data_IF_830217224080
#
_entry.id   IF_830217224080
#
_cell.length_a   1.000
_cell.length_b   1.000
_cell.length_c   1.000
_cell.angle_alpha   90.00
_cell.angle_beta   90.00
_cell.angle_gamma   90.00
#
_symmetry.space_group_name_H-M   'P 1'
#
loop_
_entity.id
_entity.type
_entity.pdbx_description
1 polymer ?
#
# COMPACT_ATOMS: atom_id res chain seq x y z
N UNK A 1 27.92 15.66 2.18
CA UNK A 1 27.88 14.08 2.84
C UNK A 1 27.10 13.76 1.49
N UNK A 2 27.60 12.87 0.69
CA UNK A 2 27.05 12.28 -0.53
C UNK A 2 26.10 11.24 -0.17
N UNK A 3 25.16 11.40 -0.55
CA UNK A 3 23.88 10.72 -0.66
C UNK A 3 24.20 9.34 -1.56
N UNK A 4 24.37 8.62 -1.15
CA UNK A 4 24.11 7.28 -1.97
C UNK A 4 23.19 6.76 -2.41
N UNK A 5 22.84 6.99 -3.80
CA UNK A 5 21.35 6.37 -4.24
C UNK A 5 21.37 4.92 -3.57
N UNK A 6 20.26 4.64 -2.58
CA UNK A 6 19.59 3.67 -2.14
C UNK A 6 18.72 2.82 -3.38
N UNK A 7 19.23 2.17 -4.11
CA UNK A 7 18.39 1.25 -5.44
C UNK A 7 16.78 0.64 -4.98
N UNK A 8 15.97 0.98 -5.34
CA UNK A 8 14.50 0.30 -4.68
C UNK A 8 14.67 -0.33 -4.79
N UNK A 9 13.90 -0.41 -3.57
CA UNK A 9 13.75 -2.44 -3.11
C UNK A 9 12.18 -2.60 -3.50
N UNK A 10 11.80 -4.02 -4.13
CA UNK A 10 10.57 -4.45 -4.40
C UNK A 10 10.46 -5.72 -4.20
N UNK A 11 9.13 -5.72 -3.57
CA UNK A 11 8.76 -7.39 -3.51
C UNK A 11 7.17 -7.41 -4.14
N UNK A 12 6.88 -8.22 -4.86
CA UNK A 12 5.66 -9.19 -5.42
C UNK A 12 4.66 -10.02 -4.26
N UNK A 13 3.55 -9.78 -3.95
CA UNK A 13 2.92 -10.33 -3.52
C UNK A 13 1.69 -11.18 -4.11
N UNK A 14 1.33 -12.72 -4.93
CA UNK A 14 0.13 -12.87 -4.69
C UNK A 14 -1.14 -12.14 -3.70
N UNK A 15 -2.28 -11.68 -4.75
CA UNK A 15 -3.67 -10.95 -4.18
C UNK A 15 -3.87 -12.26 -3.57
N UNK A 16 -4.37 -13.45 -3.96
CA UNK A 16 -5.37 -14.22 -3.71
C UNK A 16 -6.31 -13.96 -4.12
N UNK A 17 -6.78 -13.09 -5.19
CA UNK A 17 -8.08 -12.65 -5.94
C UNK A 17 -7.60 -12.96 -7.40
N UNK A 18 -8.33 -13.79 -8.51
CA UNK A 18 -8.26 -13.83 -9.53
C UNK A 18 -7.00 -13.68 -10.20
N UNK A 19 -5.79 -14.38 -9.36
CA UNK A 19 -4.44 -14.37 -10.03
C UNK A 19 -3.63 -12.62 -10.00
N UNK A 20 -4.22 -11.93 -9.26
CA UNK A 20 -3.77 -10.48 -9.30
C UNK A 20 -2.49 -10.77 -8.40
N UNK A 21 -1.03 -10.15 -8.95
CA UNK A 21 0.05 -9.66 -8.21
C UNK A 21 0.05 -8.14 -7.72
N UNK A 22 0.32 -8.23 -6.41
CA UNK A 22 0.67 -6.71 -5.96
C UNK A 22 1.84 -6.75 -5.78
N UNK A 23 2.71 -5.55 -7.03
CA UNK A 23 4.33 -5.43 -6.56
C UNK A 23 4.32 -4.12 -5.57
N UNK A 24 5.29 -4.03 -4.87
CA UNK A 24 5.09 -2.94 -3.75
C UNK A 24 6.76 -2.55 -4.08
N UNK A 25 7.06 -1.18 -4.34
CA UNK A 25 8.03 -0.50 -4.43
C UNK A 25 8.31 0.32 -3.53
N UNK A 26 9.55 0.25 -2.49
CA UNK A 26 10.16 1.01 -1.51
C UNK A 26 11.49 2.34 -2.24
N UNK A 27 11.30 3.63 -2.10
CA UNK A 27 12.11 4.29 -2.79
C UNK A 27 12.46 5.37 -1.75
N UNK A 28 13.86 6.27 -2.13
CA UNK A 28 14.48 6.65 -1.14
C UNK A 28 13.02 8.46 -1.04
N UNK A 29 12.34 8.01 -0.33
CA UNK A 29 11.26 9.18 0.08
C UNK A 29 9.92 9.15 -0.30
N UNK A 30 9.45 7.67 -1.24
CA UNK A 30 8.43 7.38 -1.69
C UNK A 30 8.03 5.76 -2.08
N UNK A 31 6.93 5.83 -2.07
CA UNK A 31 6.50 4.69 -2.33
C UNK A 31 5.74 4.16 -3.71
N UNK A 32 5.56 3.25 -4.36
CA UNK A 32 4.93 2.55 -5.17
C UNK A 32 3.98 1.57 -4.62
N UNK A 33 2.92 1.27 -5.55
CA UNK A 33 2.24 0.04 -5.67
C UNK A 33 1.58 -0.43 -7.09
N UNK A 34 1.67 -1.52 -7.76
CA UNK A 34 0.46 -2.02 -8.85
C UNK A 34 0.38 -3.09 -8.69
N UNK A 35 -0.80 -3.26 -9.08
CA UNK A 35 -1.47 -4.35 -9.16
C UNK A 35 -1.58 -4.99 -10.61
N UNK A 36 -1.37 -6.59 -10.83
CA UNK A 36 -1.22 -6.69 -12.11
C UNK A 36 -1.66 -7.94 -12.06
N UNK A 37 -2.40 -8.18 -13.70
CA UNK A 37 -3.21 -9.79 -14.00
C UNK A 37 -1.95 -10.91 -13.56
N UNK A 38 -2.65 -11.97 -13.74
CA UNK A 38 -0.93 -13.39 -13.49
C UNK A 38 -1.07 -13.50 -15.14
N UNK A 39 -0.23 -13.86 -15.52
CA UNK A 39 0.03 -14.47 -16.68
C UNK A 39 -0.81 -15.36 -17.46
N UNK A 40 -0.81 -15.43 -18.57
CA UNK A 40 0.00 -15.07 -20.00
C UNK A 40 -0.09 -13.88 -20.39
N UNK A 41 -0.61 -12.94 -19.75
CA UNK A 41 -0.68 -11.30 -20.35
C UNK A 41 -0.83 -10.18 -18.64
N UNK A 42 0.41 -10.11 -18.37
CA UNK A 42 0.58 -8.97 -17.20
C UNK A 42 0.34 -7.78 -17.99
N UNK A 43 -1.52 -7.08 -17.03
CA UNK A 43 -1.55 -6.14 -17.30
C UNK A 43 -1.64 -5.09 -16.14
N UNK A 44 -1.10 -4.14 -15.94
CA UNK A 44 -1.18 -2.99 -15.47
C UNK A 44 -2.35 -2.60 -14.66
N UNK A 45 -3.30 -3.12 -13.48
CA UNK A 45 -5.06 -2.85 -13.35
C UNK A 45 -5.40 -1.47 -12.61
N UNK A 46 -4.18 -1.10 -11.55
CA UNK A 46 -3.85 -0.01 -11.06
C UNK A 46 -2.77 0.09 -10.26
N UNK A 47 -2.71 1.52 -10.35
CA UNK A 47 -1.51 1.88 -9.94
C UNK A 47 -1.33 3.29 -8.83
N UNK A 48 -0.64 3.47 -7.80
CA UNK A 48 -0.90 4.65 -6.75
C UNK A 48 0.55 5.16 -6.46
N UNK A 49 1.27 5.71 -6.03
CA UNK A 49 2.28 5.95 -5.04
C UNK A 49 2.25 7.10 -4.33
N UNK A 50 2.37 7.47 -3.23
CA UNK A 50 2.59 8.41 -2.13
C UNK A 50 3.92 8.92 -1.79
N UNK A 51 4.40 10.53 -1.48
CA UNK A 51 5.53 10.63 -1.31
C UNK A 51 5.38 10.25 0.29
N UNK A 52 4.41 10.03 1.02
CA UNK A 52 4.47 9.67 2.72
C UNK A 52 5.24 8.28 2.63
N UNK A 53 5.84 7.79 3.25
CA UNK A 53 6.16 6.56 4.06
C UNK A 53 5.47 5.98 4.75
N UNK A 54 4.06 6.14 4.30
CA UNK A 54 3.06 5.66 5.40
C UNK A 54 2.10 4.88 3.94
N UNK A 55 1.51 3.73 5.13
CA UNK A 55 0.43 3.16 4.12
C UNK A 55 -0.58 2.56 5.42
N UNK A 56 -1.34 2.44 4.97
CA UNK A 56 -3.23 1.73 5.45
C UNK A 56 -2.92 0.07 5.45
N UNK A 57 -2.60 -0.84 6.47
CA UNK A 57 -2.88 -2.04 6.16
C UNK A 57 -4.25 -2.57 6.74
N UNK A 58 -5.15 -2.98 5.99
CA UNK A 58 -6.12 -4.01 7.11
C UNK A 58 -5.95 -5.43 6.70
N UNK A 59 -6.87 -6.11 7.54
CA UNK A 59 -6.71 -7.78 7.47
C UNK A 59 -7.25 -8.46 6.00
N UNK A 60 -7.34 -7.28 5.18
CA UNK A 60 -7.59 -8.11 3.59
C UNK A 60 -7.69 -6.89 2.76
N UNK A 61 -6.63 -6.05 2.55
CA UNK A 61 -6.56 -4.42 1.91
C UNK A 61 -5.23 -3.88 2.32
N UNK A 62 -4.83 -3.31 1.53
CA UNK A 62 -3.54 -2.20 1.27
C UNK A 62 -3.89 -0.89 0.75
N UNK A 63 -3.91 0.15 1.47
CA UNK A 63 -4.17 1.28 1.13
C UNK A 63 -2.94 2.21 1.17
N UNK A 64 -2.48 2.76 -0.01
CA UNK A 64 -1.70 3.77 -0.49
C UNK A 64 -2.24 4.93 -1.32
N UNK A 65 -1.49 6.26 -0.90
CA UNK A 65 -2.06 7.56 -1.49
C UNK A 65 -3.42 7.51 -2.48
N UNK A 66 -4.41 6.95 -0.98
CA UNK A 66 -5.57 6.81 -1.33
C UNK A 66 -6.34 5.73 -2.25
N UNK A 67 -5.94 4.87 -2.96
CA UNK A 67 -6.16 3.71 -3.64
C UNK A 67 -5.92 2.48 -2.46
N UNK A 68 -6.92 1.80 -3.17
CA UNK A 68 -7.22 0.48 -1.95
C UNK A 68 -7.04 -0.72 -2.40
N UNK A 69 -6.11 -1.43 -2.41
CA UNK A 69 -5.74 -2.75 -3.20
C UNK A 69 -6.03 -3.81 -2.79
N UNK A 70 -6.63 -4.83 -3.08
CA UNK A 70 -7.48 -6.09 -2.32
C UNK A 70 -6.71 -7.15 -2.37
N UNK A 71 -6.43 -7.58 -1.17
CA UNK A 71 -5.64 -8.99 -0.09
C UNK A 71 -6.18 -10.05 0.43
N UNK A 72 -5.91 -11.12 0.13
CA UNK A 72 -6.10 -11.99 1.30
C UNK A 72 -5.39 -11.91 2.40
N UNK A 73 -5.68 -12.55 3.73
CA UNK A 73 -4.94 -12.36 4.66
C UNK A 73 -3.78 -12.64 5.04
N UNK A 74 -3.43 -13.62 4.43
CA UNK A 74 -1.75 -14.04 4.24
C UNK A 74 -0.98 -12.76 3.55
N UNK A 75 -1.52 -12.72 2.41
CA UNK A 75 -0.95 -11.59 1.30
C UNK A 75 -0.71 -10.16 2.26
N UNK A 76 -2.14 -9.64 2.58
CA UNK A 76 -1.72 -8.32 3.44
C UNK A 76 -1.00 -8.52 4.71
N UNK A 77 -0.71 -9.62 5.71
CA UNK A 77 -0.34 -9.98 6.73
C UNK A 77 1.63 -10.09 5.52
N UNK A 78 1.81 -10.85 4.62
CA UNK A 78 3.02 -10.60 4.69
C UNK A 78 3.63 -9.36 3.59
N UNK A 79 2.74 -8.15 3.44
CA UNK A 79 3.00 -7.21 2.45
C UNK A 79 2.95 -6.05 3.93
N UNK A 80 2.73 -6.15 5.09
CA UNK A 80 2.43 -5.75 6.33
C UNK A 80 4.20 -5.84 6.61
N UNK A 81 4.53 -7.21 6.97
CA UNK A 81 5.78 -7.12 7.50
C UNK A 81 6.80 -7.22 6.64
N UNK A 82 7.00 -6.99 5.37
CA UNK A 82 7.68 -6.62 4.64
C UNK A 82 8.26 -5.15 4.75
N UNK A 83 6.82 -4.48 4.32
CA UNK A 83 6.59 -2.50 4.45
C UNK A 83 7.41 -2.37 6.29
N UNK A 84 7.43 -3.15 7.34
CA UNK A 84 7.82 -2.84 7.95
C UNK A 84 9.47 -2.63 8.34
N UNK A 85 9.98 -3.85 7.70
CA UNK A 85 10.79 -4.13 7.56
C UNK A 85 11.77 -3.43 6.57
N UNK A 86 11.23 -2.55 5.93
CA UNK A 86 11.92 -1.51 4.99
C UNK A 86 11.42 -0.07 5.66
N UNK A 87 10.72 0.19 6.89
CA UNK A 87 11.19 1.23 7.92
C UNK A 87 9.59 1.93 6.91
N UNK A 88 9.07 1.21 6.18
CA UNK A 88 7.87 1.94 6.07
C UNK A 88 6.21 2.17 7.52
N UNK A 89 5.82 3.32 7.93
CA UNK A 89 5.09 3.57 9.01
C UNK A 89 3.70 2.57 8.57
N UNK A 90 3.28 1.35 8.64
CA UNK A 90 2.76 0.83 8.93
C UNK A 90 1.15 1.58 9.82
N UNK A 91 0.01 1.83 9.18
CA UNK A 91 -0.79 2.19 10.02
C UNK A 91 -1.64 0.96 9.91
N UNK A 92 -2.46 0.27 11.44
CA UNK A 92 -3.55 -0.24 10.92
C UNK A 92 -5.09 0.35 10.94
N UNK A 93 -5.59 0.18 9.12
CA UNK A 93 -6.87 0.60 9.09
C UNK A 93 -7.97 -0.31 9.34
N UNK A 94 -8.04 -0.61 10.84
CA UNK A 94 -9.55 -1.05 10.92
C UNK A 94 -10.36 -0.30 10.65
N UNK A 95 -11.24 -0.59 10.23
CA UNK A 95 -12.82 -0.09 9.49
C UNK A 95 -13.59 0.61 10.74
N UNK A 96 -12.51 1.67 11.40
CA UNK A 96 -13.25 2.72 12.60
C UNK A 96 -14.08 3.26 11.28
N UNK A 97 -15.45 3.22 11.52
CA UNK A 97 -16.20 4.53 10.90
C UNK A 97 -15.39 5.92 10.91
N UNK A 98 -14.66 6.57 9.92
CA UNK A 98 -14.19 7.82 9.75
C UNK A 98 -15.37 8.60 9.29
N UNK A 99 -16.45 8.72 9.51
CA UNK A 99 -17.72 9.25 8.86
C UNK A 99 -18.00 10.08 10.24
N UNK A 100 -17.22 10.85 10.67
CA UNK A 100 -17.96 11.80 11.83
C UNK A 100 -16.77 12.45 11.90
N UNK A 101 -16.37 13.28 10.94
CA UNK A 101 -15.68 14.80 11.15
C UNK A 101 -16.17 15.79 10.68
N UNK A 102 -17.51 15.89 11.09
CA UNK A 102 -18.50 17.13 10.60
C UNK A 102 -17.77 18.35 11.34
N UNK A 103 -17.03 18.80 10.68
CA UNK A 103 -16.91 20.59 11.90
C UNK A 103 -18.13 21.10 11.70
N UNK A 104 -18.60 21.01 13.00
CA UNK A 104 -19.72 21.44 13.54
C UNK A 104 -19.06 22.85 13.08
N UNK A 105 -19.34 24.12 12.19
CA UNK A 105 -19.31 25.12 12.25
C UNK A 105 -20.02 25.74 13.13
N UNK A 106 -18.85 27.01 13.46
CA UNK A 106 -19.47 28.00 14.88
C UNK A 106 -20.82 28.77 14.34
N UNK A 107 -21.83 29.28 14.64
CA UNK A 107 -22.58 30.18 14.91
C UNK A 107 -22.25 31.22 16.03
N UNK A 108 -22.39 32.56 15.68
CA UNK A 108 -22.03 33.60 16.43
C UNK A 108 -22.76 33.88 17.78
#
# INVERSE_FOLDING_TARGET
>A
MSVQPILPVEQQFATGHQGESLVLMVCQGWLWAGLYTAAPRESLLKVAASASRSVGVSHHSLTLGGATFSLNRLAAQAAHRWLDRQGVRVRSTSPINRATRRTRGTPA
#
